data_IF_106031258223
#
_entry.id   IF_106031258223
#
_cell.length_a   1.000
_cell.length_b   1.000
_cell.length_c   1.000
_cell.angle_alpha   90.00
_cell.angle_beta   90.00
_cell.angle_gamma   90.00
#
_symmetry.space_group_name_H-M   'P 1'
#
loop_
_entity.id
_entity.type
_entity.pdbx_description
1 polymer ?
#
# COMPACT_ATOMS: atom_id res chain seq x y z
N UNK A 1 1.90 -7.40 12.40
CA UNK A 1 1.35 -7.17 13.72
C UNK A 1 1.40 -7.45 15.16
N UNK A 2 1.19 -8.24 15.37
CA UNK A 2 1.35 -8.91 17.13
C UNK A 2 3.17 -8.10 17.10
N UNK A 3 4.02 -8.28 16.00
CA UNK A 3 5.83 -8.38 16.78
C UNK A 3 5.64 -6.27 16.61
N UNK A 4 5.70 -5.92 15.51
CA UNK A 4 5.48 -4.13 15.60
C UNK A 4 4.77 -3.16 16.30
N UNK A 5 3.61 -3.40 15.72
CA UNK A 5 2.74 -2.93 16.26
C UNK A 5 1.74 -3.30 18.06
N UNK A 6 2.16 -4.62 18.17
CA UNK A 6 2.28 -5.11 19.49
C UNK A 6 0.36 -5.22 19.65
N UNK A 7 -0.22 -5.39 18.75
CA UNK A 7 -1.85 -5.56 18.92
C UNK A 7 -1.85 -6.83 19.78
N UNK A 8 -3.03 -7.03 20.33
CA UNK A 8 -3.55 -8.05 21.11
C UNK A 8 -5.19 -8.89 20.72
N UNK A 9 -5.16 -9.90 21.03
CA UNK A 9 -6.76 -10.11 21.22
C UNK A 9 -7.31 -9.05 21.74
N UNK A 10 -8.95 -8.89 20.78
CA UNK A 10 -10.14 -7.88 21.78
C UNK A 10 -9.40 -6.64 20.56
N UNK A 11 -7.89 -6.12 19.86
CA UNK A 11 -8.44 -5.39 19.04
C UNK A 11 -8.59 -5.24 17.76
N UNK A 12 -8.95 -4.20 16.79
CA UNK A 12 -9.11 -4.05 15.41
C UNK A 12 -8.50 -3.95 14.22
N UNK A 13 -8.90 -4.44 13.54
CA UNK A 13 -7.89 -4.48 12.34
C UNK A 13 -9.16 -4.21 11.11
N UNK A 14 -8.13 -3.12 10.14
CA UNK A 14 -8.72 -3.02 9.13
C UNK A 14 -8.02 -4.46 7.80
N UNK A 15 -8.77 -5.32 6.97
CA UNK A 15 -8.12 -5.98 5.70
C UNK A 15 -9.27 -5.68 4.41
N UNK A 16 -8.17 -5.33 3.73
CA UNK A 16 -8.15 -4.70 2.52
C UNK A 16 -7.35 -5.18 1.26
N UNK A 17 -8.47 -5.94 0.36
CA UNK A 17 -8.31 -6.80 -0.39
C UNK A 17 -8.25 -5.90 -1.94
N UNK A 18 -7.67 -6.95 -2.67
CA UNK A 18 -7.37 -6.18 -4.46
C UNK A 18 -8.40 -5.81 -5.24
N UNK A 19 -9.68 -6.83 -4.83
CA UNK A 19 -10.81 -6.13 -5.30
C UNK A 19 -11.91 -5.22 -4.64
N UNK A 20 -10.75 -3.73 -3.87
CA UNK A 20 -11.45 -3.00 -2.95
C UNK A 20 -12.24 -3.35 -2.32
N UNK A 21 -12.29 -4.61 -1.57
CA UNK A 21 -13.27 -4.67 -0.23
C UNK A 21 -12.52 -4.68 0.88
N UNK A 22 -12.64 -3.73 1.69
CA UNK A 22 -12.49 -3.42 3.01
C UNK A 22 -12.70 -3.94 4.43
N UNK A 23 -12.51 -5.08 4.88
CA UNK A 23 -13.37 -5.56 5.72
C UNK A 23 -12.62 -5.08 7.42
N UNK A 24 -13.51 -4.77 8.24
CA UNK A 24 -13.52 -4.26 9.74
C UNK A 24 -13.48 -5.64 10.59
N UNK A 25 -12.25 -6.45 10.87
CA UNK A 25 -12.24 -7.08 11.53
C UNK A 25 -11.57 -6.93 12.86
N UNK A 26 -12.51 -8.25 13.93
CA UNK A 26 -11.61 -8.30 15.34
C UNK A 26 -10.77 -9.49 15.73
N UNK A 27 -9.61 -9.19 16.20
CA UNK A 27 -8.80 -10.23 16.39
C UNK A 27 -9.70 -11.14 17.53
N UNK A 28 -9.96 -12.23 17.63
CA UNK A 28 -10.31 -13.25 18.26
C UNK A 28 -9.01 -14.32 18.85
N UNK A 29 -7.68 -14.42 18.21
CA UNK A 29 -6.65 -15.35 19.09
C UNK A 29 -5.59 -15.27 18.47
N UNK A 30 -4.51 -15.09 18.74
CA UNK A 30 -3.05 -15.25 18.72
C UNK A 30 -2.26 -16.18 19.15
N UNK A 31 -1.55 -16.90 17.82
CA UNK A 31 -0.73 -18.14 18.50
C UNK A 31 0.63 -17.68 17.37
N UNK A 32 1.83 -18.85 17.84
CA UNK A 32 3.04 -18.08 17.10
C UNK A 32 3.63 -17.82 15.72
N UNK A 33 2.10 -18.42 14.78
CA UNK A 33 2.14 -18.57 13.60
C UNK A 33 0.87 -17.67 12.53
N UNK A 34 0.35 -17.50 13.43
CA UNK A 34 -1.14 -17.41 12.82
C UNK A 34 -1.94 -16.24 13.83
N UNK A 35 -2.49 -15.21 13.42
CA UNK A 35 -3.46 -14.25 13.91
C UNK A 35 -5.17 -14.50 13.65
N UNK A 36 -5.82 -14.64 14.26
CA UNK A 36 -7.42 -14.96 14.04
C UNK A 36 -8.39 -13.76 14.22
N UNK A 37 -8.95 -14.08 12.96
CA UNK A 37 -10.09 -12.85 13.54
C UNK A 37 -11.41 -13.11 12.74
N UNK A 38 -12.33 -12.10 13.49
CA UNK A 38 -13.79 -12.86 13.06
C UNK A 38 -14.13 -11.06 12.72
N UNK A 39 -14.45 -11.20 11.30
CA UNK A 39 -15.47 -10.18 10.35
C UNK A 39 -16.15 -9.61 11.47
N UNK A 40 -16.35 -8.17 11.76
CA UNK A 40 -17.58 -7.27 11.80
C UNK A 40 -18.37 -6.41 10.95
N UNK A 41 -17.40 -6.26 9.78
CA UNK A 41 -18.54 -5.24 9.31
C UNK A 41 -17.72 -5.02 7.89
N UNK A 42 -18.72 -5.05 6.93
CA UNK A 42 -17.57 -4.59 5.81
C UNK A 42 -17.61 -3.26 5.53
N UNK A 43 -16.63 -2.26 5.51
CA UNK A 43 -16.35 -0.67 4.53
C UNK A 43 -17.26 -0.76 3.41
N UNK A 44 -17.76 0.72 3.29
CA UNK A 44 -19.06 1.05 2.00
C UNK A 44 -18.44 2.30 1.31
N UNK A 45 -17.25 2.79 2.21
CA UNK A 45 -16.98 4.31 1.52
C UNK A 45 -16.06 3.98 0.43
N UNK A 46 -15.86 4.21 -0.76
CA UNK A 46 -14.97 4.32 -1.81
C UNK A 46 -14.03 5.80 -1.57
N UNK A 47 -12.61 5.07 -1.49
CA UNK A 47 -11.25 5.99 -0.97
C UNK A 47 -10.03 6.56 -2.16
N UNK A 48 -10.65 5.78 -3.49
CA UNK A 48 -10.18 6.06 -4.72
C UNK A 48 -10.87 7.78 -5.23
N UNK A 49 -9.51 7.93 -5.70
CA UNK A 49 -10.28 9.06 -6.49
C UNK A 49 -11.25 8.69 -7.97
N UNK A 50 -11.93 9.87 -7.88
CA UNK A 50 -13.13 9.74 -9.14
C UNK A 50 -12.17 9.33 -10.67
N UNK A 51 -11.10 10.42 -10.91
CA UNK A 51 -10.03 10.07 -11.64
C UNK A 51 -8.84 8.99 -11.73
N UNK A 52 -8.64 8.37 -13.01
CA UNK A 52 -7.85 7.52 -12.84
C UNK A 52 -6.36 8.18 -12.94
N UNK A 53 -5.86 8.52 -12.44
CA UNK A 53 -4.23 9.33 -12.43
C UNK A 53 -2.99 8.22 -12.60
N UNK A 54 -2.32 8.76 -13.83
CA UNK A 54 -1.09 8.15 -13.78
C UNK A 54 0.38 8.59 -14.03
N UNK A 55 1.25 8.72 -13.14
CA UNK A 55 2.52 9.44 -13.47
C UNK A 55 3.64 8.70 -13.94
N UNK A 56 4.02 9.61 -15.07
CA UNK A 56 5.07 8.93 -15.60
C UNK A 56 6.48 9.75 -14.67
N UNK A 57 7.60 8.78 -14.35
CA UNK A 57 8.76 9.96 -13.80
C UNK A 57 10.13 9.02 -14.34
N UNK A 58 10.40 9.98 -14.83
CA UNK A 58 12.69 9.63 -15.36
C UNK A 58 13.35 9.12 -14.11
N UNK A 59 13.78 8.47 -14.27
CA UNK A 59 14.33 8.00 -13.13
C UNK A 59 15.32 8.94 -12.51
N UNK A 60 15.37 9.51 -10.97
CA UNK A 60 15.44 10.55 -10.19
C UNK A 60 16.64 9.51 -9.22
N UNK A 61 17.56 10.86 -9.11
CA UNK A 61 18.96 10.49 -8.49
C UNK A 61 18.51 10.18 -7.04
N UNK A 62 19.33 9.16 -6.46
CA UNK A 62 19.03 8.75 -5.14
C UNK A 62 17.72 8.35 -4.48
N UNK A 63 17.59 8.41 -3.39
CA UNK A 63 16.11 7.55 -2.75
C UNK A 63 14.71 8.47 -3.28
N UNK A 64 15.06 9.78 -4.20
CA UNK A 64 13.64 10.56 -4.19
C UNK A 64 12.47 9.51 -4.57
N UNK A 65 12.77 8.19 -5.55
CA UNK A 65 11.50 7.53 -5.71
C UNK A 65 10.62 7.06 -4.86
N UNK A 66 11.32 7.04 -3.48
CA UNK A 66 10.76 6.54 -2.53
C UNK A 66 9.58 7.44 -1.89
N UNK A 67 9.94 8.71 -1.65
CA UNK A 67 9.31 9.41 -1.29
C UNK A 67 8.14 10.23 -2.46
N UNK A 68 8.54 9.92 -3.84
CA UNK A 68 7.30 10.31 -4.90
C UNK A 68 6.18 9.03 -4.97
N UNK A 69 6.59 7.97 -4.46
CA UNK A 69 5.45 6.79 -4.56
C UNK A 69 4.45 7.27 -3.46
N UNK A 70 5.50 6.89 -2.23
CA UNK A 70 4.71 7.59 -1.11
C UNK A 70 3.58 8.58 -0.75
N UNK A 71 4.03 9.67 -1.87
CA UNK A 71 3.26 10.68 -2.49
C UNK A 71 1.82 10.71 -3.35
N UNK A 72 2.38 9.94 -4.43
CA UNK A 72 1.76 9.60 -5.24
C UNK A 72 0.64 8.66 -4.83
N UNK A 73 0.65 7.88 -3.43
CA UNK A 73 -0.08 6.89 -3.15
C UNK A 73 -1.07 7.74 -2.06
N UNK A 74 -0.56 8.49 -1.37
CA UNK A 74 -1.33 9.18 -0.55
C UNK A 74 -2.02 10.17 -0.94
N UNK A 75 -2.23 10.27 -2.20
CA UNK A 75 -2.62 11.59 -3.19
C UNK A 75 -3.79 10.84 -4.30
N UNK A 76 -3.61 9.47 -3.94
CA UNK A 76 -4.71 8.96 -5.04
C UNK A 76 -4.11 8.29 -6.05
N UNK A 77 -2.63 8.36 -6.79
CA UNK A 77 -2.14 7.87 -8.18
C UNK A 77 -2.63 6.51 -8.43
N UNK A 78 -3.26 6.40 -9.67
CA UNK A 78 -3.61 4.77 -9.74
C UNK A 78 -2.53 4.29 -10.37
N UNK A 79 -1.69 4.75 -10.59
CA UNK A 79 -0.40 4.07 -11.29
C UNK A 79 1.10 4.78 -11.17
N UNK A 80 1.98 4.44 -10.91
CA UNK A 80 2.96 5.30 -10.88
C UNK A 80 4.49 4.15 -11.68
N UNK A 81 4.94 5.18 -13.19
CA UNK A 81 5.67 4.27 -13.88
C UNK A 81 7.35 5.53 -14.06
N UNK A 82 8.15 4.56 -13.72
CA UNK A 82 9.37 4.84 -13.88
C UNK A 82 10.15 4.53 -15.07
N UNK A 83 10.91 5.36 -15.72
CA UNK A 83 11.53 5.08 -16.84
C UNK A 83 12.51 5.73 -17.00
N UNK A 84 13.49 5.37 -18.34
CA UNK A 84 14.81 5.96 -18.76
C UNK A 84 14.63 7.22 -19.35
N UNK A 85 14.39 8.38 -18.86
CA UNK A 85 14.38 9.56 -19.54
C UNK A 85 15.49 9.98 -20.55
N UNK A 86 15.90 10.44 -21.27
CA UNK A 86 16.50 11.39 -22.00
C UNK A 86 17.88 12.42 -21.01
N UNK A 87 17.17 12.79 -20.20
CA UNK A 87 18.49 13.71 -19.10
C UNK A 87 18.16 12.47 -17.71
N UNK A 88 18.04 11.50 -17.31
CA UNK A 88 17.84 10.76 -16.68
C UNK A 88 19.33 10.05 -16.44
N UNK A 89 20.17 10.66 -15.01
CA UNK A 89 21.38 9.93 -15.22
C UNK A 89 21.77 9.01 -14.27
N UNK A 90 20.79 8.09 -14.34
CA UNK A 90 20.58 6.91 -13.17
C UNK A 90 19.80 5.98 -14.01
N UNK A 91 20.73 5.10 -14.43
CA UNK A 91 20.37 4.17 -15.17
C UNK A 91 20.43 3.17 -13.86
N UNK A 92 18.72 2.38 -14.10
CA UNK A 92 18.62 1.35 -13.09
C UNK A 92 19.16 -0.02 -13.70
N UNK A 93 19.87 -0.82 -13.40
CA UNK A 93 19.87 -2.07 -13.39
C UNK A 93 18.97 -2.46 -14.00
N UNK A 94 19.12 -2.95 -15.31
CA UNK A 94 17.50 -4.27 -15.78
C UNK A 94 18.57 -5.69 -15.04
N UNK A 95 18.66 -5.69 -13.87
CA UNK A 95 19.05 -7.32 -13.26
C UNK A 95 17.52 -8.17 -13.79
N UNK A 96 18.27 -9.08 -14.70
CA UNK A 96 17.08 -9.95 -15.16
C UNK A 96 16.88 -10.88 -13.95
#
# INVERSE_FOLDING_TARGET
MTHVLRMKEGDQIYLVFSDQVTIQAKITSINEKQVFVKEVAKESQEKELPLSITIACGYPKGDKIDWMVQKATELGAAAFIGFPAKTSIVKWDQKN
#
